data_IF_950514631547
#
_entry.id   IF_950514631547
#
_cell.length_a   1.000
_cell.length_b   1.000
_cell.length_c   1.000
_cell.angle_alpha   90.00
_cell.angle_beta   90.00
_cell.angle_gamma   90.00
#
_symmetry.space_group_name_H-M   'P 1'
#
loop_
_entity.id
_entity.type
_entity.pdbx_description
1 polymer ?
#
# COMPACT_ATOMS: atom_id res chain seq x y z
N UNK A 1 24.93 -49.53 17.83
CA UNK A 1 23.76 -49.81 16.63
C UNK A 1 22.45 -49.33 16.75
N UNK A 2 22.53 -47.91 16.07
CA UNK A 2 22.17 -47.35 14.75
C UNK A 2 21.02 -48.27 14.37
N UNK A 3 19.92 -46.70 14.67
CA UNK A 3 18.52 -46.88 13.68
C UNK A 3 17.61 -45.99 13.95
N UNK A 4 17.92 -44.25 13.60
CA UNK A 4 17.37 -43.56 13.13
C UNK A 4 16.26 -43.86 12.28
N UNK A 5 15.02 -43.36 12.31
CA UNK A 5 13.84 -43.89 11.25
C UNK A 5 13.48 -42.30 11.38
N UNK A 6 13.73 -42.00 10.09
CA UNK A 6 13.37 -40.20 9.39
C UNK A 6 11.60 -40.68 9.15
N UNK A 7 11.09 -39.90 9.73
CA UNK A 7 9.67 -39.70 9.61
C UNK A 7 9.43 -38.57 8.39
N UNK A 8 9.60 -38.78 7.24
CA UNK A 8 9.49 -38.27 5.96
C UNK A 8 7.92 -38.08 5.69
N UNK A 9 7.26 -37.17 6.65
CA UNK A 9 5.37 -36.35 6.53
C UNK A 9 6.01 -35.23 5.87
N UNK A 10 5.20 -35.33 4.75
CA UNK A 10 5.36 -33.66 3.64
C UNK A 10 4.46 -32.54 4.37
N UNK A 11 5.41 -31.66 5.36
CA UNK A 11 5.36 -30.08 5.00
C UNK A 11 5.15 -29.56 4.35
N UNK A 12 4.75 -29.66 3.43
CA UNK A 12 4.03 -28.80 1.90
C UNK A 12 3.64 -27.61 2.60
N UNK A 13 4.35 -27.05 3.53
CA UNK A 13 3.61 -25.74 4.15
C UNK A 13 4.24 -24.80 3.02
N UNK A 14 3.59 -24.33 2.20
CA UNK A 14 3.22 -23.46 1.41
C UNK A 14 4.21 -22.00 1.35
N UNK A 15 5.07 -22.37 0.72
CA UNK A 15 5.70 -20.90 0.39
C UNK A 15 5.47 -20.05 -0.54
N UNK A 16 4.46 -19.63 0.03
CA UNK A 16 4.25 -18.15 -0.45
C UNK A 16 5.00 -17.10 0.29
N UNK A 17 6.20 -17.25 -0.75
CA UNK A 17 7.36 -16.41 -0.75
C UNK A 17 6.22 -14.35 -0.77
N UNK A 18 6.74 -14.16 0.65
CA UNK A 18 6.53 -12.91 0.87
C UNK A 18 6.55 -11.83 -0.55
N UNK A 19 6.32 -11.63 -1.90
CA UNK A 19 6.80 -11.02 -2.74
C UNK A 19 6.37 -9.49 -2.18
N UNK A 20 7.31 -9.36 -2.17
CA UNK A 20 7.50 -7.85 -1.63
C UNK A 20 7.20 -7.37 -2.84
N UNK A 21 6.09 -6.88 -2.82
CA UNK A 21 5.21 -6.00 -4.08
C UNK A 21 6.05 -4.54 -3.88
N UNK A 22 6.59 -3.92 -4.52
CA UNK A 22 7.28 -2.20 -4.35
C UNK A 22 5.87 -1.80 -3.73
N UNK A 23 5.90 -1.21 -2.27
CA UNK A 23 4.76 0.22 -2.32
C UNK A 23 5.11 1.43 -3.45
N UNK A 24 3.87 2.13 -3.62
CA UNK A 24 3.43 3.51 -4.05
C UNK A 24 3.20 4.74 -3.05
N UNK A 25 3.79 5.24 -2.70
CA UNK A 25 3.51 6.37 -1.35
C UNK A 25 3.27 7.36 -2.78
N UNK A 26 1.79 8.02 -2.76
CA UNK A 26 1.86 9.29 -3.38
C UNK A 26 0.92 10.27 -2.45
N UNK A 27 1.23 11.48 -2.92
CA UNK A 27 0.98 12.06 -2.07
C UNK A 27 0.82 13.85 -2.84
N UNK A 28 -0.39 14.42 -2.48
CA UNK A 28 -0.58 15.92 -2.56
C UNK A 28 0.49 16.93 -2.14
N UNK A 29 0.00 18.48 -2.46
CA UNK A 29 0.85 19.30 -1.95
C UNK A 29 0.16 19.19 -0.48
N UNK A 30 0.86 19.90 0.48
CA UNK A 30 0.61 19.94 1.99
C UNK A 30 1.00 18.99 2.88
N UNK A 31 1.31 17.51 2.00
CA UNK A 31 2.19 16.41 2.34
C UNK A 31 1.32 15.63 2.97
N UNK A 32 -0.08 15.51 2.10
CA UNK A 32 -1.37 14.86 2.41
C UNK A 32 -1.27 13.47 1.54
N UNK A 33 -1.57 12.66 2.09
CA UNK A 33 -1.49 10.97 1.36
C UNK A 33 -3.08 10.79 0.34
N UNK A 34 -2.56 10.67 -0.92
CA UNK A 34 -3.74 10.37 -1.25
C UNK A 34 -4.04 8.48 -2.25
N UNK A 35 -2.73 8.29 -1.85
CA UNK A 35 -2.41 6.72 -2.23
C UNK A 35 -0.81 6.20 -1.28
N UNK A 36 -1.21 4.90 -0.60
CA UNK A 36 -0.20 3.87 -0.32
C UNK A 36 -1.10 2.45 -0.01
N UNK A 37 0.11 1.79 -1.17
CA UNK A 37 -0.44 0.50 -1.53
C UNK A 37 0.67 -0.12 -2.39
N UNK A 38 0.84 -1.64 -2.73
CA UNK A 38 0.96 -2.14 -3.69
C UNK A 38 0.65 -1.74 -4.97
N UNK A 39 1.78 -1.54 -6.21
CA UNK A 39 0.70 -1.32 -7.68
C UNK A 39 0.33 -2.41 -8.34
N UNK A 40 0.73 -4.18 -7.52
CA UNK A 40 0.51 -5.24 -8.29
C UNK A 40 1.19 -5.36 -9.58
N UNK A 41 0.97 -6.39 -10.23
CA UNK A 41 1.23 -6.62 -11.72
C UNK A 41 0.47 -6.42 -12.78
N UNK A 42 1.47 -5.74 -13.39
CA UNK A 42 0.70 -4.65 -14.31
C UNK A 42 0.29 -3.29 -13.99
N UNK A 43 0.23 -2.84 -12.41
CA UNK A 43 -0.37 -1.53 -11.97
C UNK A 43 -1.87 -1.97 -11.35
N UNK A 44 -2.64 -3.33 -11.37
CA UNK A 44 -3.60 -3.43 -11.63
C UNK A 44 -4.29 -2.91 -10.01
N UNK A 45 -3.61 -2.83 -8.88
CA UNK A 45 -4.10 -2.80 -7.73
C UNK A 45 -4.50 -1.53 -7.81
N UNK A 46 -3.34 -0.30 -8.25
CA UNK A 46 -3.37 1.21 -8.44
C UNK A 46 -4.43 1.55 -9.01
N UNK A 47 -4.86 0.78 -10.62
CA UNK A 47 -5.78 0.78 -11.66
C UNK A 47 -7.23 0.50 -10.68
N UNK A 48 -7.70 -0.52 -10.05
CA UNK A 48 -8.60 -0.61 -9.35
C UNK A 48 -9.03 0.22 -8.46
N UNK A 49 -7.59 0.92 -7.70
CA UNK A 49 -8.73 2.00 -6.31
C UNK A 49 -9.47 3.17 -6.91
N UNK A 50 -8.26 3.87 -8.08
CA UNK A 50 -8.60 4.97 -8.70
C UNK A 50 -9.73 4.80 -9.33
N UNK A 51 -9.98 3.71 -10.16
CA UNK A 51 -10.62 3.37 -10.62
C UNK A 51 -12.37 3.22 -9.98
N UNK A 52 -12.65 2.45 -8.57
CA UNK A 52 -13.21 2.00 -8.15
C UNK A 52 -13.77 3.58 -7.54
N UNK A 53 -12.78 4.63 -6.86
CA UNK A 53 -12.76 5.40 -6.64
C UNK A 53 -14.02 6.87 -7.68
N UNK A 54 -13.00 6.58 -8.95
CA UNK A 54 -14.08 7.13 -10.25
C UNK A 54 -15.01 7.31 -10.62
N UNK A 55 -15.14 5.87 -10.17
CA UNK A 55 -16.94 5.17 -10.40
C UNK A 55 -17.65 6.21 -9.58
N UNK A 56 -16.92 6.05 -8.08
CA UNK A 56 -18.17 6.60 -6.99
C UNK A 56 -17.92 8.43 -6.76
N UNK A 57 -17.16 8.82 -7.65
CA UNK A 57 -16.79 10.41 -7.61
C UNK A 57 -17.26 10.53 -9.33
N UNK A 58 -18.65 10.97 -9.76
CA UNK A 58 -18.97 11.57 -10.95
C UNK A 58 -18.60 12.53 -11.89
N UNK A 59 -17.88 12.44 -12.64
CA UNK A 59 -17.06 13.34 -13.42
C UNK A 59 -15.16 13.09 -13.62
N UNK A 60 -14.79 11.92 -12.61
CA UNK A 60 -13.33 11.02 -13.05
C UNK A 60 -13.53 11.01 -14.34
N UNK A 61 -12.33 10.64 -15.18
CA UNK A 61 -12.23 10.31 -16.53
C UNK A 61 -11.56 9.01 -16.00
N UNK A 62 -12.19 7.42 -16.70
CA UNK A 62 -11.58 6.37 -16.59
C UNK A 62 -10.35 6.55 -17.67
N UNK A 63 -9.67 5.36 -17.09
CA UNK A 63 -8.35 5.43 -17.91
C UNK A 63 -8.35 5.19 -19.70
N UNK A 64 -7.69 5.17 -20.19
CA UNK A 64 -7.73 4.77 -21.46
C UNK A 64 -7.12 3.49 -21.80
N UNK A 65 -7.26 2.55 -22.93
CA UNK A 65 -6.61 2.08 -23.65
C UNK A 65 -5.07 2.21 -23.82
N UNK A 66 -4.01 1.53 -23.49
CA UNK A 66 -2.63 1.90 -23.80
C UNK A 66 -2.17 3.53 -23.31
N UNK A 67 -2.97 3.94 -22.17
CA UNK A 67 -2.59 4.96 -21.45
C UNK A 67 -1.81 4.42 -20.41
N UNK A 68 -0.46 5.31 -19.64
CA UNK A 68 0.08 4.71 -18.76
C UNK A 68 -0.75 5.16 -17.40
N UNK A 69 -0.49 4.38 -16.60
CA UNK A 69 -1.46 4.03 -15.67
C UNK A 69 -0.80 5.18 -14.23
N UNK A 70 0.54 5.44 -14.12
CA UNK A 70 1.17 6.36 -13.60
C UNK A 70 0.37 7.82 -14.01
N UNK A 71 0.67 7.56 -15.36
CA UNK A 71 -0.06 9.70 -15.83
C UNK A 71 -1.82 9.38 -15.31
N UNK A 72 -1.89 9.00 -15.85
CA UNK A 72 -3.83 8.53 -15.88
C UNK A 72 -3.86 9.33 -13.79
N UNK A 73 -3.14 8.31 -13.37
CA UNK A 73 -3.61 8.51 -12.02
C UNK A 73 -3.22 9.90 -10.94
N UNK A 74 -2.01 10.43 -11.52
CA UNK A 74 -1.74 11.80 -11.47
C UNK A 74 -2.25 13.17 -12.19
N UNK A 75 -2.86 12.83 -13.13
CA UNK A 75 -3.91 14.04 -13.88
C UNK A 75 -5.63 13.62 -12.71
N UNK A 76 -5.80 12.61 -12.50
CA UNK A 76 -7.09 12.24 -11.66
C UNK A 76 -6.82 12.95 -10.09
N UNK A 77 -5.56 12.97 -9.97
CA UNK A 77 -5.57 13.60 -8.67
C UNK A 77 -4.75 15.02 -8.29
N UNK A 78 -5.31 15.60 -9.80
CA UNK A 78 -4.36 16.86 -9.74
C UNK A 78 -5.67 17.44 -8.88
N UNK A 79 -5.29 18.99 -8.59
CA UNK A 79 -5.46 19.96 -8.00
C UNK A 79 -6.81 20.92 -8.81
N UNK A 80 -6.59 20.55 -9.78
CA UNK A 80 -7.34 21.60 -11.01
C UNK A 80 -8.46 20.25 -11.05
N UNK A 81 -8.62 19.54 -11.04
CA UNK A 81 -9.63 18.03 -11.15
C UNK A 81 -10.25 18.29 -9.78
N UNK A 82 -9.57 18.26 -8.81
CA UNK A 82 -10.24 18.37 -7.10
C UNK A 82 -11.17 19.59 -7.10
N UNK A 83 -10.81 20.86 -7.66
CA UNK A 83 -11.60 22.04 -7.27
C UNK A 83 -12.67 21.50 -8.70
N UNK A 84 -12.89 21.22 -9.78
CA UNK A 84 -13.61 20.84 -10.41
C UNK A 84 -14.94 19.89 -10.05
N UNK A 85 -14.21 19.19 -8.88
CA UNK A 85 -15.36 17.92 -8.70
C UNK A 85 -15.62 18.25 -7.56
N UNK A 86 -15.16 19.47 -6.45
CA UNK A 86 -15.27 19.34 -5.20
C UNK A 86 -15.00 18.70 -4.11
N UNK A 87 -14.15 17.88 -4.22
CA UNK A 87 -13.54 16.46 -3.86
C UNK A 87 -12.12 16.78 -3.30
N UNK A 88 -11.53 16.31 -2.32
CA UNK A 88 -10.54 16.28 -1.20
C UNK A 88 -9.71 14.35 -1.79
N UNK A 89 -8.94 13.75 -2.51
CA UNK A 89 -8.52 13.00 -2.82
C UNK A 89 -7.59 12.12 -1.22
N UNK A 90 -7.18 13.10 -0.83
CA UNK A 90 -6.91 12.68 0.49
C UNK A 90 -7.54 12.69 1.83
N UNK A 91 -8.70 13.14 1.40
CA UNK A 91 -9.68 12.76 2.67
C UNK A 91 -10.45 11.76 2.61
N UNK A 92 -10.62 11.10 0.68
CA UNK A 92 -11.23 10.19 0.26
C UNK A 92 -10.11 8.97 0.35
N UNK A 93 -9.09 9.22 0.31
CA UNK A 93 -7.76 8.11 0.92
C UNK A 93 -7.88 8.06 2.52
N UNK A 94 -7.98 9.27 3.29
CA UNK A 94 -7.94 8.91 4.79
C UNK A 94 -9.09 7.97 5.21
N UNK A 95 -10.29 8.29 4.61
CA UNK A 95 -11.91 7.40 4.30
C UNK A 95 -11.93 6.04 4.31
N UNK A 96 -10.83 5.48 3.00
CA UNK A 96 -10.65 4.26 2.07
C UNK A 96 -10.55 3.38 3.32
N UNK A 97 -10.78 1.52 2.87
CA UNK A 97 -10.21 0.60 3.70
C UNK A 97 -8.93 0.12 3.69
N UNK A 98 -8.26 0.73 2.39
CA UNK A 98 -6.83 0.75 1.94
C UNK A 98 -6.30 1.68 3.18
N UNK A 99 -6.66 2.57 3.75
CA UNK A 99 -6.23 3.48 4.61
C UNK A 99 -6.17 2.72 6.02
N UNK A 100 -7.59 2.35 6.71
CA UNK A 100 -7.72 1.37 7.50
C UNK A 100 -6.82 0.25 7.75
N UNK A 101 -6.58 -0.39 6.41
CA UNK A 101 -5.67 -1.98 6.50
C UNK A 101 -4.11 -0.97 6.80
N UNK A 102 -3.83 0.09 6.10
CA UNK A 102 -2.29 0.28 6.34
C UNK A 102 -2.08 0.63 8.25
N UNK A 103 -3.20 1.38 8.67
CA UNK A 103 -3.60 1.92 9.73
C UNK A 103 -3.31 0.28 11.02
N UNK A 104 -3.70 -0.24 10.48
CA UNK A 104 -3.56 -1.99 10.90
C UNK A 104 -2.41 -2.91 11.07
N UNK A 105 -1.58 -2.09 9.80
CA UNK A 105 -0.71 -2.84 9.52
C UNK A 105 0.62 -3.03 10.25
N UNK A 106 0.73 -0.99 10.18
CA UNK A 106 1.69 -0.39 11.20
C UNK A 106 1.25 -0.73 12.73
N UNK A 107 0.05 -0.86 12.96
CA UNK A 107 -0.27 -1.30 14.96
C UNK A 107 0.41 -2.35 15.13
N UNK A 108 0.18 -3.39 14.05
CA UNK A 108 0.82 -4.88 14.17
C UNK A 108 2.67 -4.54 14.04
N UNK A 109 3.26 -3.99 13.46
CA UNK A 109 4.62 -3.94 12.84
C UNK A 109 4.99 -2.95 14.14
N UNK A 110 4.56 -1.73 14.60
CA UNK A 110 5.19 -1.51 15.44
C UNK A 110 5.19 -1.99 16.79
N UNK A 111 4.64 -2.79 17.09
CA UNK A 111 4.96 -3.69 18.52
C UNK A 111 5.93 -4.35 18.07
N UNK A 112 6.85 -4.47 19.00
CA UNK A 112 8.21 -4.76 19.29
C UNK A 112 7.89 -6.80 19.71
N UNK A 113 8.26 -7.25 19.10
CA UNK A 113 8.57 -8.60 20.09
C UNK A 113 9.39 -9.06 21.19
N UNK A 114 8.25 -9.69 21.94
CA UNK A 114 8.72 -9.17 23.31
C UNK A 114 9.91 -10.40 23.77
N UNK A 115 10.72 -10.71 22.71
CA UNK A 115 12.22 -10.58 23.11
C UNK A 115 13.38 -9.42 22.21
N UNK A 116 12.36 -8.05 21.83
CA UNK A 116 13.13 -7.21 21.35
C UNK A 116 14.02 -6.60 22.57
N UNK A 117 15.04 -6.01 22.57
CA UNK A 117 16.03 -5.23 23.27
C UNK A 117 15.97 -3.41 22.89
N UNK A 118 15.84 -2.26 23.48
CA UNK A 118 15.49 -1.35 22.97
C UNK A 118 17.09 -0.96 22.37
N UNK A 119 17.09 -0.12 21.73
CA UNK A 119 18.35 0.23 20.85
C UNK A 119 19.33 1.22 21.98
N UNK A 120 20.15 0.81 22.42
CA UNK A 120 21.03 1.77 23.22
C UNK A 120 22.08 2.33 22.73
N UNK A 121 22.16 3.65 22.52
CA UNK A 121 23.19 4.25 22.04
C UNK A 121 24.04 4.96 23.00
N UNK A 122 25.10 4.32 22.88
CA UNK A 122 26.26 4.91 24.16
C UNK A 122 27.08 6.22 23.81
N UNK A 123 26.37 6.84 23.05
CA UNK A 123 27.42 8.57 22.93
C UNK A 123 26.34 9.07 22.26
N UNK A 124 25.76 10.31 22.91
CA UNK A 124 24.91 11.66 22.07
C UNK A 124 26.23 12.65 20.94
N UNK A 125 25.61 12.15 20.01
CA UNK A 125 26.42 13.09 19.17
C UNK A 125 26.31 14.80 19.23
N UNK A 126 27.92 14.95 19.64
CA UNK A 126 28.71 16.13 20.02
C UNK A 126 28.75 16.83 18.56
#
# INVERSE_FOLDING_TARGET
MRGFVSDNSHSNQRRHGLRYESPLLLMKRGGKVTYTGPLGYHSHLLLDYFEFTSQSIQGVNKIKDGQNPATWMLDVTSSTVEAQLGVDFAEIYANSDLYKRNQQLITELSKPSLSSQDLYFPTKYV
#
